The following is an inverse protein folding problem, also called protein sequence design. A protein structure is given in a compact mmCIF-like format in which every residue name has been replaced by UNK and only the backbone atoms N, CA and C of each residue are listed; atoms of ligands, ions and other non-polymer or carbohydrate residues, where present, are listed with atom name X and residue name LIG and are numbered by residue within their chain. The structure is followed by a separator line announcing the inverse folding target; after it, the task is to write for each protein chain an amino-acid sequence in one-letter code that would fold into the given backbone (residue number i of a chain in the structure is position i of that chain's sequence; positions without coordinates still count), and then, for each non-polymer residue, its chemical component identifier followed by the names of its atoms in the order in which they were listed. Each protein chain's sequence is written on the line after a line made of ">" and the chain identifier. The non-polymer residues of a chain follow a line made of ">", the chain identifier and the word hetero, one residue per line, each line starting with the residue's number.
data_IF_560743180901
#
_entry.id   IF_560743180901
#
_cell.length_a   1.000
_cell.length_b   1.000
_cell.length_c   1.000
_cell.angle_alpha   90.00
_cell.angle_beta   90.00
_cell.angle_gamma   90.00
#
_symmetry.space_group_name_H-M   'P 1'
#
loop_
_entity.id
_entity.type
_entity.pdbx_description
1 polymer ?
#
# COMPACT_ATOMS: atom_id res chain seq x y z
N UNK A 1 -17.42 50.00 -31.04
CA UNK A 1 -17.89 49.10 -30.40
C UNK A 1 -16.38 47.91 -29.56
N UNK A 2 -16.76 48.38 -27.89
CA UNK A 2 -15.44 47.44 -27.02
C UNK A 2 -15.90 46.42 -26.69
N UNK A 3 -15.55 45.75 -26.95
CA UNK A 3 -15.80 44.26 -25.96
C UNK A 3 -15.04 43.95 -24.66
N UNK A 4 -15.71 44.26 -23.49
CA UNK A 4 -15.61 44.06 -22.00
C UNK A 4 -15.07 42.72 -21.60
N UNK A 5 -14.03 42.56 -21.49
CA UNK A 5 -13.38 41.02 -20.92
C UNK A 5 -14.16 41.15 -19.32
N UNK A 6 -15.00 39.98 -19.23
CA UNK A 6 -15.05 39.27 -17.95
C UNK A 6 -14.41 38.87 -16.96
N UNK A 7 -13.85 39.24 -16.04
CA UNK A 7 -12.78 39.32 -14.75
C UNK A 7 -13.65 38.17 -14.12
N UNK A 8 -13.17 36.92 -13.91
CA UNK A 8 -13.79 36.13 -12.84
C UNK A 8 -12.94 36.21 -11.35
N UNK A 9 -14.00 36.65 -10.34
CA UNK A 9 -13.55 36.69 -9.14
C UNK A 9 -13.09 35.58 -8.46
N UNK A 10 -12.16 35.13 -7.44
CA UNK A 10 -11.61 34.39 -6.68
C UNK A 10 -12.18 34.64 -5.46
N UNK A 11 -13.41 33.59 -4.81
CA UNK A 11 -13.64 33.43 -3.59
C UNK A 11 -12.90 32.64 -2.89
N UNK A 12 -12.39 33.01 -1.85
CA UNK A 12 -11.37 32.44 -0.49
C UNK A 12 -12.13 32.54 0.22
N UNK A 13 -12.58 30.65 0.69
CA UNK A 13 -12.89 30.06 1.17
C UNK A 13 -12.17 29.78 2.72
N UNK A 14 -12.03 30.99 3.46
CA UNK A 14 -11.71 31.39 4.86
C UNK A 14 -12.54 30.44 5.90
N UNK A 15 -12.84 29.21 5.84
CA UNK A 15 -13.14 28.61 7.05
C UNK A 15 -12.81 28.93 8.54
N UNK A 16 -13.68 29.64 9.33
CA UNK A 16 -12.83 30.09 10.53
C UNK A 16 -13.15 28.94 11.67
N UNK A 17 -12.42 28.75 13.00
CA UNK A 17 -12.23 28.17 13.74
C UNK A 17 -13.25 28.35 14.81
N UNK A 18 -14.20 27.97 15.41
CA UNK A 18 -14.13 27.86 16.86
C UNK A 18 -15.62 27.00 18.15
N UNK A 19 -15.01 26.73 18.95
CA UNK A 19 -15.99 26.25 20.05
C UNK A 19 -17.51 24.76 20.07
N UNK A 20 -17.00 24.11 21.03
CA UNK A 20 -17.76 23.69 22.29
C UNK A 20 -16.88 22.58 22.83
N UNK A 21 -16.14 22.81 24.27
CA UNK A 21 -16.60 23.44 25.20
C UNK A 21 -17.87 22.55 26.05
N UNK A 22 -17.12 21.66 26.57
CA UNK A 22 -18.12 21.27 27.67
C UNK A 22 -19.60 20.41 27.64
N UNK A 23 -19.21 19.35 27.78
CA UNK A 23 -20.32 18.57 28.00
C UNK A 23 -20.65 17.98 29.30
N UNK A 24 -21.14 17.88 30.25
CA UNK A 24 -21.36 17.30 31.53
C UNK A 24 -22.29 16.07 31.00
N UNK A 25 -21.49 14.89 31.85
CA UNK A 25 -22.91 14.03 31.98
C UNK A 25 -22.91 13.90 33.12
N UNK A 26 -24.07 14.05 33.68
CA UNK A 26 -24.62 13.52 34.58
C UNK A 26 -25.41 11.79 34.41
N UNK A 27 -24.37 10.98 35.73
CA UNK A 27 -24.61 9.88 36.05
C UNK A 27 -25.76 9.63 36.22
N UNK A 28 -26.77 8.88 35.35
CA UNK A 28 -27.87 8.16 36.26
C UNK A 28 -28.09 6.61 36.27
N UNK A 29 -27.75 6.08 37.68
CA UNK A 29 -27.46 5.12 38.10
C UNK A 29 -28.94 4.40 38.11
N UNK A 30 -29.31 4.26 37.11
CA UNK A 30 -30.97 3.51 37.13
C UNK A 30 -29.78 1.73 37.60
N UNK A 31 -30.33 0.97 38.84
CA UNK A 31 -29.83 -0.32 39.45
C UNK A 31 -31.15 -1.07 38.97
N UNK A 32 -31.15 -2.30 38.49
CA UNK A 32 -32.10 -3.12 38.24
C UNK A 32 -31.03 -4.65 38.09
N UNK A 33 -31.18 -5.57 39.44
CA UNK A 33 -30.70 -6.84 39.97
C UNK A 33 -31.44 -7.54 39.05
N UNK A 34 -31.23 -8.73 38.01
CA UNK A 34 -31.58 -9.79 38.07
C UNK A 34 -30.72 -10.95 37.57
N UNK A 35 -30.62 -11.90 38.51
CA UNK A 35 -29.51 -13.20 38.60
C UNK A 35 -29.79 -14.53 37.62
N UNK A 36 -29.41 -14.31 36.61
CA UNK A 36 -29.41 -16.09 35.80
C UNK A 36 -27.94 -16.53 35.75
N UNK A 37 -27.57 -17.72 35.78
CA UNK A 37 -26.75 -18.55 35.13
C UNK A 37 -26.71 -18.84 34.22
N UNK A 38 -26.19 -18.63 33.28
CA UNK A 38 -25.78 -19.77 31.92
C UNK A 38 -24.27 -19.83 31.15
N UNK A 39 -23.90 -20.95 30.71
CA UNK A 39 -22.89 -21.09 30.23
C UNK A 39 -22.41 -20.70 29.14
N UNK A 40 -21.08 -20.92 29.08
CA UNK A 40 -19.87 -20.02 27.86
C UNK A 40 -20.26 -19.77 26.83
N UNK A 41 -19.85 -19.48 25.95
CA UNK A 41 -19.14 -18.53 24.64
C UNK A 41 -18.85 -17.78 24.10
N UNK A 42 -17.53 -17.36 23.93
CA UNK A 42 -17.08 -16.61 23.50
C UNK A 42 -17.66 -15.17 22.23
N UNK A 43 -17.04 -14.28 22.79
CA UNK A 43 -16.68 -12.81 22.28
C UNK A 43 -16.73 -11.49 23.24
N UNK A 44 -15.60 -10.48 22.70
CA UNK A 44 -15.88 -9.13 23.18
C UNK A 44 -16.13 -8.66 24.84
N UNK A 45 -14.63 -8.68 24.94
CA UNK A 45 -14.64 -7.99 25.88
C UNK A 45 -14.34 -6.25 25.18
N UNK A 46 -14.92 -6.46 24.91
CA UNK A 46 -14.77 -3.72 24.94
C UNK A 46 -14.43 -3.46 26.41
N UNK A 47 -13.33 -3.70 26.32
CA UNK A 47 -12.76 -2.55 27.98
C UNK A 47 -13.03 -1.52 27.64
N UNK A 48 -13.60 -0.56 28.15
CA UNK A 48 -13.67 0.68 27.69
C UNK A 48 -12.06 0.98 28.41
N UNK A 49 -11.48 2.08 27.15
CA UNK A 49 -10.32 2.64 26.93
C UNK A 49 -10.10 3.48 28.28
N UNK A 50 -8.67 2.45 28.89
CA UNK A 50 -7.40 3.19 29.71
C UNK A 50 -7.11 3.88 28.49
N UNK A 51 -6.78 5.44 28.83
CA UNK A 51 -5.93 6.15 27.97
C UNK A 51 -4.19 5.74 28.58
N UNK A 52 -4.02 4.40 28.34
CA UNK A 52 -2.53 4.15 28.65
C UNK A 52 -1.79 4.43 26.83
N UNK A 53 -0.98 5.28 27.25
CA UNK A 53 -0.27 5.60 26.13
C UNK A 53 0.18 4.21 25.30
N UNK A 54 0.07 3.27 24.57
CA UNK A 54 0.66 2.38 23.81
C UNK A 54 1.86 2.57 23.52
N UNK A 55 3.11 1.71 23.97
CA UNK A 55 4.25 1.52 23.14
C UNK A 55 4.25 1.89 22.13
N UNK A 56 5.25 3.25 21.54
CA UNK A 56 4.95 3.38 20.08
C UNK A 56 5.28 2.42 19.29
N UNK A 57 4.54 1.92 17.92
CA UNK A 57 4.83 0.66 17.47
C UNK A 57 6.38 0.38 16.34
N UNK A 58 7.20 -0.64 16.84
CA UNK A 58 8.29 -0.85 16.05
C UNK A 58 8.06 -0.65 14.73
N UNK A 59 8.79 0.03 14.06
CA UNK A 59 9.22 0.07 12.46
C UNK A 59 9.58 -0.97 12.06
N UNK A 60 8.78 -1.50 10.50
CA UNK A 60 8.64 -2.89 9.74
C UNK A 60 9.09 -2.49 8.21
N UNK A 61 10.03 -2.23 8.39
CA UNK A 61 10.22 -1.43 6.84
C UNK A 61 10.19 -2.94 6.03
N UNK A 62 10.28 -3.81 6.47
CA UNK A 62 10.42 -4.89 5.41
C UNK A 62 8.72 -5.37 4.64
N UNK A 63 7.97 -4.50 6.09
CA UNK A 63 6.51 -4.65 5.42
C UNK A 63 5.64 -3.74 4.69
N UNK A 64 6.40 -2.66 4.52
CA UNK A 64 6.45 -1.51 3.92
C UNK A 64 5.91 -1.95 2.51
N UNK A 65 4.62 -1.65 2.43
CA UNK A 65 3.74 -2.16 1.28
C UNK A 65 4.72 -1.55 -0.48
N UNK A 66 6.02 -0.56 0.28
CA UNK A 66 6.69 -0.23 -1.09
C UNK A 66 8.34 -1.42 -1.31
N UNK A 67 8.27 -1.43 -0.20
CA UNK A 67 9.47 -2.63 -0.15
C UNK A 67 9.02 -3.59 -0.41
N UNK A 68 7.98 -4.40 -0.05
CA UNK A 68 7.24 -5.78 -0.66
C UNK A 68 7.52 -5.51 -2.42
N UNK A 69 6.68 -4.66 -2.37
CA UNK A 69 6.50 -4.42 -3.93
C UNK A 69 8.15 -4.30 -4.83
N UNK A 70 9.09 -3.34 -4.21
CA UNK A 70 10.22 -3.73 -5.09
C UNK A 70 10.79 -4.82 -4.47
N UNK A 71 10.47 -5.75 -4.05
CA UNK A 71 11.44 -6.69 -3.61
C UNK A 71 11.07 -7.73 -4.46
N UNK A 72 9.70 -7.69 -4.88
CA UNK A 72 8.96 -9.00 -5.88
C UNK A 72 9.53 -8.41 -7.14
N UNK A 73 9.02 -7.06 -7.94
CA UNK A 73 9.64 -6.93 -8.80
C UNK A 73 11.09 -6.86 -9.65
N UNK A 74 11.98 -6.77 -8.48
CA UNK A 74 13.62 -7.37 -8.22
C UNK A 74 13.46 -8.80 -8.67
N UNK A 75 13.03 -9.80 -8.16
CA UNK A 75 12.72 -10.75 -8.15
C UNK A 75 12.23 -11.13 -9.43
N UNK A 76 11.20 -10.39 -10.48
CA UNK A 76 10.51 -10.65 -11.74
C UNK A 76 9.35 -11.43 -10.95
N UNK A 77 8.44 -11.40 -9.99
CA UNK A 77 7.28 -12.26 -9.34
C UNK A 77 6.47 -11.38 -9.60
N UNK A 78 5.01 -11.61 -9.56
CA UNK A 78 3.85 -10.83 -9.05
C UNK A 78 3.81 -9.97 -8.47
N UNK A 79 3.33 -8.62 -8.20
CA UNK A 79 3.09 -8.28 -7.14
C UNK A 79 1.63 -6.58 -7.61
N UNK A 80 1.97 -5.96 -6.50
CA UNK A 80 0.49 -4.87 -6.92
C UNK A 80 1.10 -3.55 -6.54
N UNK A 81 0.75 -2.86 -7.83
CA UNK A 81 1.64 -1.58 -7.97
C UNK A 81 0.71 -0.54 -6.97
N UNK A 82 0.84 0.75 -7.05
CA UNK A 82 0.69 1.70 -6.39
C UNK A 82 -1.19 2.01 -6.39
N UNK A 83 -1.30 1.99 -7.84
CA UNK A 83 -3.00 2.05 -8.01
C UNK A 83 -3.53 0.78 -7.94
N UNK A 84 -3.29 -0.06 -7.22
CA UNK A 84 -3.97 -1.20 -6.46
C UNK A 84 -4.07 -2.15 -8.16
N UNK A 85 -2.99 -2.05 -8.92
CA UNK A 85 -3.34 -3.00 -9.62
C UNK A 85 -2.12 -4.27 -10.19
N UNK A 86 -2.64 -5.63 -10.10
CA UNK A 86 -1.47 -6.68 -10.57
C UNK A 86 -1.05 -6.53 -11.55
N UNK A 87 0.39 -6.82 -11.57
CA UNK A 87 1.47 -6.59 -12.13
C UNK A 87 1.93 -8.17 -12.50
N UNK A 88 1.73 -8.41 -13.67
CA UNK A 88 2.30 -9.91 -13.23
C UNK A 88 3.86 -10.73 -13.27
N UNK A 89 4.18 -11.86 -13.54
CA UNK A 89 5.29 -11.96 -13.13
C UNK A 89 6.42 -11.68 -14.57
N UNK A 90 7.57 -11.57 -14.44
CA UNK A 90 8.53 -11.37 -15.50
C UNK A 90 8.70 -12.72 -15.91
N UNK A 91 8.24 -13.39 -17.19
CA UNK A 91 8.45 -14.24 -18.42
C UNK A 91 9.34 -13.99 -19.63
N UNK A 92 10.22 -15.07 -19.79
CA UNK A 92 11.03 -14.85 -21.31
C UNK A 92 9.72 -15.30 -22.06
N UNK A 93 9.69 -13.72 -22.84
CA UNK A 93 9.00 -13.79 -24.48
C UNK A 93 9.71 -14.49 -25.46
N UNK A 94 8.70 -15.08 -26.24
CA UNK A 94 9.43 -15.61 -27.98
C UNK A 94 10.36 -15.21 -28.54
N UNK A 95 10.88 -15.52 -29.14
CA UNK A 95 12.33 -15.21 -29.59
C UNK A 95 11.49 -14.30 -30.39
N UNK A 96 12.57 -13.35 -31.31
CA UNK A 96 12.31 -12.35 -31.95
C UNK A 96 12.04 -13.32 -33.43
N UNK A 97 10.64 -13.03 -34.41
CA UNK A 97 10.43 -13.51 -35.65
C UNK A 97 12.15 -13.16 -36.76
N UNK A 98 12.13 -14.02 -37.51
CA UNK A 98 12.93 -13.98 -38.81
C UNK A 98 12.69 -12.73 -39.70
N UNK A 99 11.83 -11.67 -39.58
CA UNK A 99 11.73 -10.82 -39.93
C UNK A 99 12.33 -9.51 -39.42
N UNK A 100 13.15 -9.92 -37.96
CA UNK A 100 13.37 -8.86 -36.99
C UNK A 100 14.58 -8.14 -38.01
N UNK A 101 14.75 -6.47 -38.08
CA UNK A 101 15.68 -6.10 -38.53
C UNK A 101 16.77 -6.13 -38.15
N UNK A 102 16.99 -6.31 -36.71
CA UNK A 102 18.13 -6.39 -35.70
C UNK A 102 18.97 -7.91 -36.02
N UNK A 103 18.34 -9.27 -36.11
CA UNK A 103 18.69 -10.12 -36.79
C UNK A 103 18.93 -11.24 -35.21
N UNK A 104 18.22 -10.96 -34.29
CA UNK A 104 18.28 -11.23 -33.07
C UNK A 104 18.14 -12.75 -32.52
N UNK A 105 17.82 -13.56 -33.76
CA UNK A 105 18.08 -15.09 -33.39
C UNK A 105 19.63 -15.65 -33.89
N UNK A 106 20.32 -14.79 -34.62
CA UNK A 106 20.96 -15.21 -35.37
C UNK A 106 22.33 -14.59 -34.66
N UNK A 107 22.37 -13.98 -33.64
CA UNK A 107 23.12 -13.44 -32.63
C UNK A 107 23.12 -14.01 -31.04
N UNK A 108 22.02 -14.16 -30.77
CA UNK A 108 21.78 -14.58 -29.19
C UNK A 108 20.46 -15.93 -29.72
N UNK A 109 21.34 -17.22 -28.68
CA UNK A 109 20.44 -18.36 -28.86
C UNK A 109 19.90 -18.42 -27.39
N UNK A 110 18.57 -18.95 -27.22
CA UNK A 110 17.32 -18.82 -26.31
C UNK A 110 18.40 -19.30 -25.33
N UNK A 111 19.20 -19.55 -24.98
CA UNK A 111 20.17 -20.13 -23.97
C UNK A 111 20.66 -19.08 -23.68
N UNK A 112 21.10 -18.46 -24.03
CA UNK A 112 21.71 -16.89 -23.81
C UNK A 112 21.02 -15.96 -23.25
N UNK A 113 19.67 -15.72 -23.82
CA UNK A 113 18.66 -15.00 -23.65
C UNK A 113 18.45 -15.35 -21.95
N UNK A 114 17.91 -16.81 -21.60
CA UNK A 114 17.63 -17.16 -20.49
C UNK A 114 18.95 -17.22 -19.51
N UNK A 115 19.96 -17.07 -19.59
CA UNK A 115 20.83 -16.48 -18.72
C UNK A 115 21.06 -15.31 -18.53
N UNK A 116 21.48 -14.33 -19.63
CA UNK A 116 21.37 -12.82 -19.49
C UNK A 116 19.74 -12.57 -18.34
N UNK A 117 18.94 -13.21 -18.32
CA UNK A 117 17.58 -12.85 -17.66
C UNK A 117 17.99 -13.06 -16.23
N UNK A 118 18.21 -14.49 -16.26
CA UNK A 118 18.45 -14.79 -15.04
C UNK A 118 19.25 -14.08 -14.07
N UNK A 119 20.89 -13.66 -14.67
CA UNK A 119 21.40 -12.74 -14.21
C UNK A 119 20.97 -11.37 -13.61
N UNK A 120 20.52 -11.53 -14.71
CA UNK A 120 20.03 -9.55 -14.24
C UNK A 120 19.15 -9.78 -12.97
N UNK A 121 18.03 -10.58 -12.81
CA UNK A 121 17.31 -10.59 -12.08
C UNK A 121 18.30 -11.07 -11.00
N UNK A 122 18.68 -12.22 -10.49
CA UNK A 122 19.50 -12.35 -9.53
C UNK A 122 20.81 -11.04 -8.82
N UNK A 123 21.15 -10.38 -9.80
CA UNK A 123 22.02 -9.10 -9.52
C UNK A 123 20.92 -8.17 -8.86
N UNK A 124 19.89 -7.63 -9.16
CA UNK A 124 18.22 -7.05 -8.90
C UNK A 124 18.35 -7.07 -7.22
N UNK A 125 18.28 -8.66 -7.15
CA UNK A 125 18.00 -9.13 -5.98
C UNK A 125 19.07 -8.77 -5.10
N UNK A 126 20.42 -9.77 -5.37
CA UNK A 126 21.56 -9.09 -4.39
C UNK A 126 21.52 -7.66 -3.95
N UNK A 127 21.34 -6.61 -5.27
CA UNK A 127 21.84 -5.23 -4.65
C UNK A 127 20.68 -4.70 -3.69
N UNK A 128 19.60 -5.02 -3.50
CA UNK A 128 18.80 -4.40 -2.70
C UNK A 128 18.26 -4.85 -1.60
N UNK A 129 19.05 -6.13 -1.34
CA UNK A 129 18.77 -7.27 -0.15
C UNK A 129 19.25 -6.06 1.27
N UNK A 130 20.36 -5.84 0.23
CA UNK A 130 21.73 -4.85 1.18
C UNK A 130 21.11 -3.50 1.61
N UNK A 131 20.02 -2.88 0.81
CA UNK A 131 19.64 -1.34 1.09
C UNK A 131 18.51 -1.17 1.85
N UNK A 132 17.74 -2.68 2.32
CA UNK A 132 16.01 -2.12 3.11
C UNK A 132 16.59 -2.75 4.44
#
# INVERSE_FOLDING_TARGET
>A
MLKVKKERKKEIFHRSSIADLNYHIEDNDLSSDSDETVEENEEENISRKSNQFTRKRKMQPELWKSNVAKRLRNAGKEYVGKNNKVIRERRLGPGCTEKCKLKCNTKLDDETRRHILTHIVNYLICTVKELL
#
